data_IF_469845191398
#
_entry.id   IF_469845191398
#
_cell.length_a   1.000
_cell.length_b   1.000
_cell.length_c   1.000
_cell.angle_alpha   90.00
_cell.angle_beta   90.00
_cell.angle_gamma   90.00
#
_symmetry.space_group_name_H-M   'P 1'
#
loop_
_entity.id
_entity.type
_entity.pdbx_description
1 polymer ?
#
# COMPACT_ATOMS: atom_id res chain seq x y z
N UNK A 1 0.86 13.12 5.22
CA UNK A 1 1.84 12.88 4.69
C UNK A 1 2.24 11.30 5.02
N UNK A 2 2.04 10.80 3.63
CA UNK A 2 1.63 9.21 3.69
C UNK A 2 3.29 8.56 3.27
N UNK A 3 3.85 7.32 4.25
CA UNK A 3 5.16 6.52 3.81
C UNK A 3 4.76 5.47 3.77
N UNK A 4 5.57 4.85 2.52
CA UNK A 4 5.12 3.59 2.06
C UNK A 4 6.79 3.02 1.96
N UNK A 5 6.76 1.88 2.23
CA UNK A 5 8.25 1.00 2.02
C UNK A 5 7.56 0.49 0.51
N UNK A 6 9.18 0.65 0.20
CA UNK A 6 9.48 0.58 -1.38
C UNK A 6 10.85 -0.17 -1.83
N UNK A 7 10.84 -0.98 -2.81
CA UNK A 7 12.02 -1.20 -3.23
C UNK A 7 12.18 -0.41 -4.77
N UNK A 8 13.44 -0.02 -5.19
CA UNK A 8 13.56 1.44 -5.83
C UNK A 8 14.96 0.98 -6.54
N UNK A 9 14.86 0.97 -7.97
CA UNK A 9 16.31 0.86 -8.39
C UNK A 9 17.15 2.23 -8.65
N UNK A 10 18.19 2.38 -8.49
CA UNK A 10 19.26 3.53 -8.60
C UNK A 10 19.46 3.93 -9.82
N UNK A 11 19.16 5.32 -10.28
CA UNK A 11 19.41 5.43 -11.89
C UNK A 11 20.52 6.62 -12.24
N UNK A 12 20.96 7.46 -11.35
CA UNK A 12 21.41 8.00 -11.18
C UNK A 12 22.11 8.43 -9.66
N UNK A 13 23.46 8.83 -9.47
CA UNK A 13 23.63 9.66 -8.36
C UNK A 13 24.45 10.79 -8.32
N UNK A 14 23.86 12.11 -7.97
CA UNK A 14 24.07 13.58 -7.96
C UNK A 14 25.81 13.77 -7.09
N UNK A 15 25.82 13.00 -6.04
CA UNK A 15 26.78 13.53 -5.33
C UNK A 15 27.73 12.24 -5.10
N UNK A 16 28.34 11.49 -6.44
CA UNK A 16 29.13 10.67 -5.88
C UNK A 16 30.39 10.76 -5.26
N UNK A 17 30.64 11.82 -4.32
CA UNK A 17 31.84 12.69 -3.37
C UNK A 17 31.23 11.81 -1.90
N UNK A 18 30.05 11.52 -1.62
CA UNK A 18 29.67 10.96 -0.30
C UNK A 18 30.60 9.09 -0.11
N UNK A 19 31.73 9.22 -0.47
CA UNK A 19 32.40 7.80 -0.98
C UNK A 19 32.50 7.39 0.29
N UNK A 20 31.66 6.38 0.43
CA UNK A 20 31.91 5.51 1.41
C UNK A 20 30.28 4.58 1.71
N UNK A 21 29.49 4.88 1.08
CA UNK A 21 28.42 4.65 0.97
C UNK A 21 28.37 3.43 -0.32
N UNK A 22 27.60 2.15 -0.05
CA UNK A 22 27.62 0.96 -0.86
C UNK A 22 26.41 1.03 -2.10
N UNK A 23 25.96 2.16 -1.94
CA UNK A 23 24.86 2.80 -3.33
C UNK A 23 25.70 2.63 -4.56
N UNK A 24 25.11 1.67 -5.52
CA UNK A 24 25.27 1.56 -6.95
C UNK A 24 24.16 2.14 -7.50
N UNK A 25 24.76 2.86 -8.96
CA UNK A 25 23.63 3.16 -10.05
C UNK A 25 23.10 1.72 -10.87
N UNK A 26 22.17 1.53 -11.10
CA UNK A 26 21.69 -0.05 -11.63
C UNK A 26 21.32 -0.84 -10.12
N UNK A 27 21.73 -0.76 -8.80
CA UNK A 27 21.24 -1.31 -7.94
C UNK A 27 19.79 -1.30 -7.40
N UNK A 28 19.57 -2.53 -6.78
CA UNK A 28 18.15 -2.41 -6.04
C UNK A 28 17.93 -2.15 -4.68
N UNK A 29 17.94 -1.60 -3.89
CA UNK A 29 17.40 -0.94 -2.62
C UNK A 29 16.24 -0.88 -2.19
N UNK A 30 15.94 -1.35 -0.46
CA UNK A 30 14.93 -1.23 0.07
C UNK A 30 14.37 0.29 0.25
N UNK A 31 13.55 1.12 0.16
CA UNK A 31 13.76 2.86 1.11
C UNK A 31 12.04 3.18 1.47
N UNK A 32 11.98 4.08 1.91
CA UNK A 32 10.86 4.65 2.52
C UNK A 32 10.59 6.10 1.68
N UNK A 33 9.43 5.70 0.66
CA UNK A 33 9.11 7.17 -0.31
C UNK A 33 8.15 7.23 0.56
N UNK A 34 8.58 8.86 0.61
CA UNK A 34 7.04 9.63 1.66
C UNK A 34 6.30 10.22 0.67
N UNK A 35 5.79 10.39 -0.10
CA UNK A 35 4.20 10.95 -0.78
C UNK A 35 3.88 12.22 0.00
N UNK A 36 4.64 13.29 -0.87
CA UNK A 36 4.27 14.77 -0.43
C UNK A 36 4.54 15.77 -1.92
N UNK A 37 4.23 16.93 -1.54
CA UNK A 37 4.65 17.97 -2.56
C UNK A 37 6.00 17.79 -3.62
N UNK A 38 6.71 17.06 -3.00
CA UNK A 38 7.89 16.43 -3.94
C UNK A 38 7.69 14.80 -3.53
N UNK A 39 8.06 13.89 -3.95
CA UNK A 39 8.25 12.63 -3.84
C UNK A 39 9.65 12.28 -3.64
N UNK A 40 9.82 11.90 -2.76
CA UNK A 40 11.46 11.14 -2.07
C UNK A 40 11.26 10.09 -1.22
N UNK A 41 12.53 9.45 -2.07
CA UNK A 41 12.70 8.07 -1.35
C UNK A 41 13.99 8.18 -0.47
N UNK A 42 13.82 7.85 0.78
CA UNK A 42 14.60 7.92 2.00
C UNK A 42 15.19 6.25 2.50
N UNK A 43 16.70 6.71 2.47
CA UNK A 43 17.28 5.35 2.59
C UNK A 43 18.30 4.96 3.28
N UNK A 44 18.73 4.43 4.22
CA UNK A 44 20.12 4.47 5.11
C UNK A 44 20.79 2.92 4.59
N UNK A 45 22.30 3.21 4.12
CA UNK A 45 23.12 2.52 3.96
C UNK A 45 23.47 1.11 4.84
N UNK A 46 23.92 0.42 4.84
CA UNK A 46 24.79 -0.65 5.65
C UNK A 46 26.15 0.16 6.62
N UNK A 47 26.11 1.31 6.18
CA UNK A 47 27.05 1.77 6.79
C UNK A 47 26.34 3.39 7.35
N UNK A 48 24.91 3.15 7.84
CA UNK A 48 24.69 4.20 8.20
C UNK A 48 24.52 5.85 7.52
N UNK A 49 25.18 6.25 6.61
CA UNK A 49 25.05 7.18 5.55
C UNK A 49 23.28 7.21 5.11
N UNK A 50 22.79 8.12 5.17
CA UNK A 50 21.62 8.58 4.86
C UNK A 50 21.69 9.26 3.12
N UNK A 51 20.84 8.41 2.64
CA UNK A 51 20.41 8.94 1.15
C UNK A 51 18.96 9.45 0.90
N UNK A 52 19.00 10.20 -0.03
CA UNK A 52 18.01 10.68 -0.34
C UNK A 52 17.69 10.44 -2.48
N UNK A 53 16.70 9.72 -2.46
CA UNK A 53 16.58 9.41 -3.98
C UNK A 53 15.05 10.08 -4.93
N UNK A 54 14.71 10.55 -5.47
CA UNK A 54 14.10 11.55 -6.18
C UNK A 54 13.58 10.47 -7.12
N UNK A 55 12.18 10.00 -6.87
CA UNK A 55 11.35 8.87 -8.14
C UNK A 55 11.65 9.53 -9.94
N UNK A 56 11.92 9.14 -10.96
CA UNK A 56 11.83 9.36 -12.48
C UNK A 56 13.21 10.93 -12.69
N UNK A 57 13.70 10.72 -11.42
CA UNK A 57 15.15 11.68 -11.45
C UNK A 57 16.13 11.41 -11.19
N UNK A 58 16.85 10.23 -9.81
CA UNK A 58 17.62 9.31 -9.15
C UNK A 58 17.12 7.99 -9.21
N UNK A 59 15.98 8.10 -8.87
CA UNK A 59 15.49 6.69 -9.03
C UNK A 59 14.69 6.08 -9.57
N UNK A 60 13.96 4.50 -10.22
CA UNK A 60 13.02 4.07 -10.40
C UNK A 60 11.92 2.98 -9.27
N UNK A 61 10.83 3.73 -8.86
CA UNK A 61 10.27 2.78 -8.19
C UNK A 61 9.88 1.24 -8.77
N UNK A 62 10.57 0.05 -8.32
CA UNK A 62 10.43 -1.24 -8.93
C UNK A 62 9.08 -1.98 -8.57
N UNK A 63 9.06 -1.86 -7.03
CA UNK A 63 8.00 -2.50 -6.37
C UNK A 63 7.14 -1.44 -4.78
N UNK A 64 6.09 -1.05 -4.65
CA UNK A 64 5.57 -0.73 -3.41
C UNK A 64 4.92 -2.16 -2.33
N UNK A 65 5.90 -2.12 -1.10
CA UNK A 65 5.09 -3.13 0.07
C UNK A 65 4.12 -2.00 0.14
N UNK A 66 2.86 -2.24 -0.82
CA UNK A 66 1.53 -2.17 0.32
C UNK A 66 1.84 -3.64 1.34
N UNK A 67 1.60 -3.13 2.13
CA UNK A 67 1.04 -3.90 3.26
C UNK A 67 -0.39 -4.45 3.23
N UNK A 68 -0.33 -5.72 2.75
CA UNK A 68 -1.47 -6.36 2.31
C UNK A 68 -2.10 -6.30 4.04
N UNK A 69 -3.27 -5.68 3.44
CA UNK A 69 -4.27 -6.41 4.46
C UNK A 69 -4.15 -7.53 5.36
N UNK A 70 -3.79 -7.10 7.05
CA UNK A 70 -3.11 -8.29 7.41
C UNK A 70 -3.62 -9.28 7.73
N UNK A 71 -5.05 -9.72 7.28
CA UNK A 71 -5.55 -10.28 6.76
C UNK A 71 -6.62 -10.51 5.73
N UNK A 72 -6.78 -11.83 4.88
CA UNK A 72 -7.04 -11.58 3.56
C UNK A 72 -8.60 -11.63 4.08
N UNK A 73 -8.85 -12.43 5.10
CA UNK A 73 -10.31 -12.66 5.57
C UNK A 73 -11.11 -11.17 5.84
N UNK A 74 -10.11 -10.48 6.93
CA UNK A 74 -10.50 -9.02 7.71
C UNK A 74 -11.03 -8.35 6.24
N UNK A 75 -10.19 -8.24 5.08
CA UNK A 75 -10.53 -7.64 3.91
C UNK A 75 -11.47 -7.92 2.96
N UNK A 76 -11.65 -9.12 3.52
CA UNK A 76 -13.41 -9.27 2.47
C UNK A 76 -14.62 -9.28 3.41
N UNK A 77 -14.40 -9.25 4.82
CA UNK A 77 -15.52 -8.88 5.55
C UNK A 77 -15.53 -7.40 5.62
N UNK A 78 -14.27 -6.39 5.54
CA UNK A 78 -14.51 -5.02 5.22
C UNK A 78 -15.63 -4.38 4.19
N UNK A 79 -14.91 -5.46 2.61
CA UNK A 79 -15.53 -5.04 1.53
C UNK A 79 -17.19 -5.42 1.37
N UNK A 80 -17.57 -6.75 1.95
CA UNK A 80 -18.91 -7.02 2.47
C UNK A 80 -20.02 -6.08 3.27
N UNK A 81 -19.01 -5.70 4.56
CA UNK A 81 -19.73 -4.73 5.42
C UNK A 81 -20.11 -3.48 4.79
N UNK A 82 -19.16 -2.63 3.40
CA UNK A 82 -19.34 -1.65 2.73
C UNK A 82 -20.68 -1.54 1.65
N UNK A 83 -20.28 -3.03 0.90
CA UNK A 83 -21.85 -3.72 0.36
C UNK A 83 -22.86 -3.31 0.76
N UNK A 84 -23.47 -3.78 2.21
CA UNK A 84 -24.19 -3.75 2.82
C UNK A 84 -24.53 -2.19 3.43
N UNK A 85 -23.60 -1.46 3.80
CA UNK A 85 -23.94 0.02 4.21
C UNK A 85 -24.89 0.86 2.62
N UNK A 86 -24.03 0.39 1.66
CA UNK A 86 -24.17 0.88 0.61
C UNK A 86 -25.85 0.95 -0.44
N UNK A 87 -26.08 -0.95 0.45
CA UNK A 87 -27.46 -0.90 0.10
C UNK A 87 -28.47 -0.01 1.04
N UNK A 88 -28.17 -0.63 1.98
CA UNK A 88 -29.29 0.78 2.94
C UNK A 88 -29.17 1.36 3.14
N UNK A 89 -28.29 2.08 2.57
CA UNK A 89 -27.72 3.61 2.27
C UNK A 89 -28.62 4.26 0.74
N UNK A 90 -28.68 3.15 -0.28
CA UNK A 90 -29.59 3.14 -1.33
C UNK A 90 -30.78 3.77 -1.35
N UNK A 91 -31.55 4.63 -1.29
CA UNK A 91 -33.36 4.67 -1.10
C UNK A 91 -33.93 4.57 -2.13
N UNK A 92 -33.47 3.59 -3.15
CA UNK A 92 -34.07 2.61 -4.89
C UNK A 92 -34.49 1.45 -4.98
N UNK A 93 -34.64 0.79 -3.37
CA UNK A 93 -34.60 -0.15 -3.54
C UNK A 93 -35.88 -0.33 -2.62
N UNK A 94 -36.96 -1.38 -2.09
CA UNK A 94 -38.00 -1.63 -1.58
C UNK A 94 -37.15 -2.58 -0.54
N UNK A 95 -38.07 -2.15 0.59
CA UNK A 95 -37.94 -3.23 2.16
C UNK A 95 -37.37 -4.40 1.44
N UNK A 96 -38.53 -5.06 0.49
CA UNK A 96 -38.56 -6.78 -0.03
C UNK A 96 -36.92 -6.84 -0.24
N UNK A 97 -36.29 -5.77 -1.35
CA UNK A 97 -35.17 -6.16 -2.87
C UNK A 97 -34.37 -5.97 -1.56
N UNK A 98 -34.04 -4.85 -0.48
CA UNK A 98 -33.08 -4.99 0.25
C UNK A 98 -32.82 -6.26 1.41
N UNK A 99 -33.87 -6.34 1.44
CA UNK A 99 -33.78 -7.94 2.26
C UNK A 99 -33.23 -9.07 1.68
N UNK A 100 -33.60 -9.26 0.46
CA UNK A 100 -32.77 -10.67 -0.24
C UNK A 100 -32.26 -10.63 -0.92
N UNK A 101 -31.08 -8.70 -0.81
CA UNK A 101 -29.83 -8.71 -1.37
C UNK A 101 -28.92 -8.64 0.17
N UNK A 102 -29.24 -8.74 1.04
CA UNK A 102 -28.87 -8.73 2.61
C UNK A 102 -28.75 -10.19 2.92
N UNK A 103 -29.31 -10.78 2.93
CA UNK A 103 -29.37 -12.20 3.23
C UNK A 103 -28.14 -13.21 2.81
N UNK A 104 -27.67 -13.30 1.90
CA UNK A 104 -26.69 -13.63 0.91
C UNK A 104 -25.31 -13.08 2.03
N UNK A 105 -25.44 -11.81 1.80
CA UNK A 105 -24.14 -10.72 2.75
C UNK A 105 -23.73 -11.20 3.90
N UNK A 106 -24.95 -11.14 4.86
CA UNK A 106 -24.80 -11.55 6.43
C UNK A 106 -24.49 -13.55 6.58
N UNK A 107 -24.83 -13.93 5.38
CA UNK A 107 -24.49 -15.33 5.30
C UNK A 107 -23.39 -15.52 5.09
N UNK A 108 -22.93 -14.70 4.36
CA UNK A 108 -21.06 -14.80 3.79
C UNK A 108 -20.22 -14.46 5.12
N UNK A 109 -20.69 -13.33 5.99
CA UNK A 109 -20.40 -12.49 7.13
C UNK A 109 -19.72 -13.70 8.45
N UNK A 110 -21.04 -14.02 8.23
CA UNK A 110 -21.28 -15.26 9.32
C UNK A 110 -20.13 -16.53 9.02
N UNK A 111 -20.17 -17.39 7.85
CA UNK A 111 -19.02 -17.84 7.55
C UNK A 111 -17.66 -17.50 7.92
N UNK A 112 -17.50 -16.89 7.59
CA UNK A 112 -15.95 -15.99 7.38
C UNK A 112 -15.70 -15.87 8.93
N UNK A 113 -16.88 -15.71 9.85
CA UNK A 113 -16.72 -14.90 11.07
C UNK A 113 -16.38 -16.50 11.83
N UNK A 114 -17.24 -17.72 11.48
CA UNK A 114 -16.84 -18.62 12.05
C UNK A 114 -16.05 -20.08 11.51
N UNK A 115 -14.91 -19.55 10.33
CA UNK A 115 -13.65 -19.68 9.78
C UNK A 115 -12.81 -19.41 10.60
N UNK A 116 -12.77 -18.33 11.35
CA UNK A 116 -11.96 -18.03 12.14
C UNK A 116 -11.70 -18.56 13.95
#
# INVERSE_FOLDING_TARGET
>A
MKRTKVTFRVTRLIDPVKQGGKVRVGGEYKGVLTESVVDRVDFTDTNGTEWVFYPGETCEIISRETKAPADPLQSKINFLKGQLKNLMECGHFSEDEIEELRIPIDTQLKELRDAR
#
